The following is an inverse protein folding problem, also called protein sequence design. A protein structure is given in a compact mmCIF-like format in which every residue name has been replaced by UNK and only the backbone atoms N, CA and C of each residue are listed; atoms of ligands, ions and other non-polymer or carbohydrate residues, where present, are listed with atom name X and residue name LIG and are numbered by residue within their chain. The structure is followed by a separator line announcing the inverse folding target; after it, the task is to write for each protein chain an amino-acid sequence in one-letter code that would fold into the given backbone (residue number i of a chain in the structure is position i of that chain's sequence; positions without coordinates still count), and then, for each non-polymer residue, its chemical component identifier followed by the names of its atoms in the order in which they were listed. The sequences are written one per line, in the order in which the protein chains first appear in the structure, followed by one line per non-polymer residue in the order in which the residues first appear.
data_IF_215326116738
#
_entry.id   IF_215326116738
#
_cell.length_a   1.000
_cell.length_b   1.000
_cell.length_c   1.000
_cell.angle_alpha   90.00
_cell.angle_beta   90.00
_cell.angle_gamma   90.00
#
_symmetry.space_group_name_H-M   'P 1'
#
loop_
_entity.id
_entity.type
_entity.pdbx_description
1 polymer ?
#
# COMPACT_ATOMS: atom_id res chain seq x y z
N UNK A 1 52.09 -29.69 -24.70
CA UNK A 1 51.83 -31.34 -24.54
C UNK A 1 50.26 -31.87 -24.56
N UNK A 2 49.77 -32.28 -25.01
CA UNK A 2 48.18 -32.22 -24.89
C UNK A 2 48.11 -33.88 -24.58
N UNK A 3 47.90 -34.08 -23.52
CA UNK A 3 47.80 -35.75 -23.13
C UNK A 3 46.23 -35.99 -23.36
N UNK A 4 45.74 -37.34 -24.14
CA UNK A 4 44.60 -37.32 -24.46
C UNK A 4 43.52 -38.14 -23.20
N UNK A 5 42.64 -37.64 -22.71
CA UNK A 5 41.67 -38.14 -22.07
C UNK A 5 40.79 -39.81 -22.58
N UNK A 6 41.28 -41.12 -21.99
CA UNK A 6 40.62 -42.35 -22.61
C UNK A 6 38.76 -41.84 -22.60
N UNK A 7 38.42 -42.25 -23.03
CA UNK A 7 37.05 -41.85 -23.76
C UNK A 7 36.41 -43.32 -22.96
N UNK A 8 35.51 -42.56 -22.31
CA UNK A 8 34.68 -43.57 -21.72
C UNK A 8 33.60 -44.67 -22.43
N UNK A 9 33.93 -45.84 -22.18
CA UNK A 9 33.48 -46.65 -23.20
C UNK A 9 32.12 -46.73 -22.92
N UNK A 10 31.38 -46.51 -24.19
CA UNK A 10 30.17 -46.43 -24.70
C UNK A 10 30.11 -47.52 -25.37
N UNK A 11 29.58 -48.54 -25.96
CA UNK A 11 28.84 -49.67 -26.37
C UNK A 11 27.15 -49.24 -26.68
N UNK A 12 27.08 -48.75 -27.96
CA UNK A 12 25.46 -48.68 -28.36
C UNK A 12 24.94 -47.80 -27.17
N UNK A 13 25.86 -46.51 -27.15
CA UNK A 13 24.97 -45.27 -26.64
C UNK A 13 23.81 -45.24 -25.21
N UNK A 14 23.79 -46.37 -24.34
CA UNK A 14 23.20 -46.49 -23.11
C UNK A 14 24.23 -46.88 -21.83
N UNK A 15 24.25 -45.96 -20.88
CA UNK A 15 25.01 -46.18 -19.88
C UNK A 15 25.34 -47.36 -19.34
N UNK A 16 26.60 -48.48 -18.82
CA UNK A 16 26.24 -49.67 -18.18
C UNK A 16 25.39 -49.47 -16.93
N UNK A 17 24.23 -50.23 -16.49
CA UNK A 17 23.86 -50.10 -15.25
C UNK A 17 24.79 -50.22 -13.79
N UNK A 18 25.30 -49.47 -13.14
CA UNK A 18 26.21 -49.28 -11.87
C UNK A 18 24.99 -50.43 -11.25
N UNK A 19 25.99 -50.99 -10.63
CA UNK A 19 24.88 -52.30 -9.62
C UNK A 19 25.17 -51.60 -8.27
N UNK A 20 24.03 -51.48 -7.60
CA UNK A 20 23.76 -50.96 -6.51
C UNK A 20 23.23 -49.82 -6.31
N UNK A 21 22.91 -48.99 -7.26
CA UNK A 21 22.05 -47.55 -6.89
C UNK A 21 20.49 -48.23 -7.09
N UNK A 22 19.50 -48.48 -6.32
CA UNK A 22 17.97 -48.35 -6.12
C UNK A 22 17.39 -47.45 -6.16
N UNK A 23 16.41 -47.32 -6.91
CA UNK A 23 15.82 -46.58 -7.43
C UNK A 23 15.72 -45.66 -5.89
N UNK A 24 15.35 -44.20 -5.48
CA UNK A 24 15.26 -43.19 -4.71
C UNK A 24 14.20 -43.40 -4.25
N UNK A 25 13.70 -44.24 -2.75
CA UNK A 25 12.07 -44.27 -2.74
C UNK A 25 11.24 -43.16 -3.38
N UNK A 26 10.20 -43.30 -3.38
CA UNK A 26 8.91 -42.24 -3.84
C UNK A 26 8.56 -41.42 -2.91
N UNK A 27 8.83 -39.95 -3.38
CA UNK A 27 8.54 -39.30 -2.32
C UNK A 27 7.66 -39.01 -1.54
N UNK A 28 7.84 -38.83 0.10
CA UNK A 28 7.00 -39.20 1.07
C UNK A 28 5.59 -38.10 1.20
N UNK A 29 4.37 -38.29 1.72
CA UNK A 29 3.18 -37.62 1.70
C UNK A 29 3.79 -36.59 3.18
N UNK A 30 3.63 -35.18 2.96
CA UNK A 30 3.94 -33.92 3.81
C UNK A 30 2.43 -34.54 4.75
N UNK A 31 2.75 -34.92 5.74
CA UNK A 31 1.61 -34.89 6.47
C UNK A 31 0.78 -33.20 7.45
N UNK A 32 1.80 -32.09 6.93
CA UNK A 32 1.37 -30.77 7.33
C UNK A 32 0.08 -30.48 6.39
N UNK A 33 0.09 -31.25 5.27
CA UNK A 33 -1.22 -30.73 4.29
C UNK A 33 -2.15 -31.72 4.41
N UNK A 34 -2.01 -32.66 5.70
CA UNK A 34 -3.68 -33.30 5.82
C UNK A 34 -5.24 -32.89 6.09
N UNK A 35 -4.68 -31.44 6.58
CA UNK A 35 -5.80 -30.92 7.19
C UNK A 35 -5.95 -29.65 6.22
N UNK A 36 -6.80 -29.37 6.17
CA UNK A 36 -6.35 -28.23 5.25
C UNK A 36 -7.10 -27.01 6.03
N UNK A 37 -6.43 -25.62 6.10
CA UNK A 37 -7.03 -24.54 6.65
C UNK A 37 -8.50 -23.70 6.28
N UNK A 38 -8.56 -24.06 4.86
CA UNK A 38 -9.72 -23.64 4.17
C UNK A 38 -11.02 -24.57 4.52
N UNK A 39 -11.39 -26.00 5.00
CA UNK A 39 -11.93 -26.45 5.24
C UNK A 39 -12.43 -26.03 6.71
N UNK A 40 -11.35 -25.30 7.66
CA UNK A 40 -11.74 -25.17 9.02
C UNK A 40 -11.64 -23.23 9.57
N UNK A 41 -11.04 -22.59 8.31
CA UNK A 41 -11.46 -21.24 8.65
C UNK A 41 -11.46 -21.06 6.71
N UNK A 42 -13.23 -20.49 6.17
CA UNK A 42 -13.20 -20.71 5.21
C UNK A 42 -12.75 -18.92 4.96
N UNK A 43 -12.86 -17.94 5.61
CA UNK A 43 -12.73 -17.07 5.53
C UNK A 43 -11.18 -16.91 5.95
N UNK A 44 -10.14 -16.47 5.47
CA UNK A 44 -8.62 -16.54 5.92
C UNK A 44 -8.52 -15.49 7.52
N UNK A 45 -9.94 -14.80 7.51
CA UNK A 45 -9.40 -14.07 9.38
C UNK A 45 -10.07 -14.42 10.33
N UNK A 46 -10.58 -15.58 9.94
CA UNK A 46 -11.77 -16.23 11.74
C UNK A 46 -10.46 -17.14 11.96
N UNK A 47 -9.17 -17.28 11.20
CA UNK A 47 -8.58 -18.06 11.97
C UNK A 47 -7.77 -17.24 13.09
N UNK A 48 -7.46 -17.86 14.18
CA UNK A 48 -7.01 -17.11 15.50
C UNK A 48 -5.34 -16.81 15.15
N UNK A 49 -4.89 -15.68 15.82
CA UNK A 49 -3.64 -15.54 16.22
C UNK A 49 -2.79 -16.28 16.34
N UNK A 50 -1.32 -16.65 15.72
CA UNK A 50 -0.16 -17.51 15.89
C UNK A 50 0.98 -16.62 16.65
N UNK A 51 1.56 -16.69 17.69
CA UNK A 51 1.28 -17.95 18.63
C UNK A 51 -0.52 -17.88 19.51
N UNK A 52 -0.93 -19.03 19.95
CA UNK A 52 -2.07 -18.48 20.93
C UNK A 52 -1.67 -17.66 22.00
N UNK A 53 -1.86 -17.08 22.57
CA UNK A 53 -2.02 -16.17 23.54
C UNK A 53 -2.95 -16.23 24.18
N UNK A 54 -2.69 -16.82 25.75
CA UNK A 54 -3.66 -16.56 26.56
C UNK A 54 -4.14 -15.69 27.27
N UNK A 55 -5.12 -15.23 27.55
CA UNK A 55 -5.38 -13.87 28.79
C UNK A 55 -5.52 -14.39 29.98
N UNK A 56 -5.24 -15.36 30.35
CA UNK A 56 -4.47 -16.14 31.72
C UNK A 56 -3.54 -16.35 32.43
N UNK A 57 -2.48 -16.10 31.06
CA UNK A 57 -1.07 -16.29 31.40
C UNK A 57 -0.11 -17.22 31.61
N UNK A 58 -1.15 -18.54 31.71
CA UNK A 58 -0.89 -19.85 31.48
C UNK A 58 -0.97 -20.44 29.88
N UNK A 59 0.08 -19.76 28.94
CA UNK A 59 0.43 -20.22 28.04
C UNK A 59 1.22 -21.88 27.37
N UNK A 60 0.34 -23.03 27.55
CA UNK A 60 0.95 -23.94 27.04
C UNK A 60 1.85 -24.18 26.57
N UNK A 61 3.31 -24.31 26.57
CA UNK A 61 4.67 -23.75 26.12
C UNK A 61 4.20 -22.07 25.39
N UNK A 62 5.25 -21.28 26.15
CA UNK A 62 5.35 -19.97 25.64
C UNK A 62 6.48 -19.81 24.56
N UNK A 63 6.17 -19.80 23.12
CA UNK A 63 6.94 -19.36 22.57
C UNK A 63 7.70 -18.40 22.50
N UNK A 64 8.92 -18.59 22.98
CA UNK A 64 9.79 -17.29 22.68
C UNK A 64 10.32 -17.32 21.51
N UNK A 65 9.99 -17.74 20.37
CA UNK A 65 10.84 -17.21 18.79
C UNK A 65 10.51 -16.31 18.28
N UNK A 66 10.63 -16.17 17.32
CA UNK A 66 10.49 -14.78 16.44
C UNK A 66 8.55 -14.82 15.99
N UNK A 67 8.30 -13.85 16.18
CA UNK A 67 6.32 -13.82 15.89
C UNK A 67 6.46 -13.13 14.52
N UNK A 68 4.77 -13.26 14.10
CA UNK A 68 4.73 -13.76 12.43
C UNK A 68 4.58 -14.27 11.32
N UNK A 69 5.15 -13.61 10.47
CA UNK A 69 5.31 -14.35 9.30
C UNK A 69 6.42 -15.39 9.36
N UNK A 70 7.74 -14.59 9.33
CA UNK A 70 8.85 -15.25 9.71
C UNK A 70 9.16 -16.22 10.54
N UNK A 71 8.41 -15.96 11.72
CA UNK A 71 8.39 -17.20 12.59
C UNK A 71 7.16 -18.15 12.86
N UNK A 72 6.16 -17.82 11.63
CA UNK A 72 4.71 -18.50 11.39
C UNK A 72 5.86 -19.75 10.25
N UNK A 73 6.72 -19.47 9.88
CA UNK A 73 7.43 -20.40 8.74
C UNK A 73 8.33 -20.71 9.24
N UNK A 74 9.37 -20.38 10.09
CA UNK A 74 10.23 -21.39 10.79
C UNK A 74 9.36 -22.45 11.98
N UNK A 75 8.22 -21.97 12.45
CA UNK A 75 7.30 -23.04 13.44
C UNK A 75 7.27 -24.21 12.22
N UNK A 76 6.32 -23.64 10.55
CA UNK A 76 6.60 -24.24 9.61
C UNK A 76 7.56 -25.73 9.55
N UNK A 77 8.31 -25.36 9.34
CA UNK A 77 9.57 -26.10 9.63
C UNK A 77 9.94 -27.04 10.05
N UNK A 78 9.62 -26.49 11.73
CA UNK A 78 10.14 -27.26 12.81
C UNK A 78 9.30 -28.37 12.88
N UNK A 79 7.39 -27.96 12.85
CA UNK A 79 6.49 -29.24 12.18
C UNK A 79 6.59 -30.25 11.30
N UNK A 80 7.21 -29.80 10.35
CA UNK A 80 7.71 -29.84 8.99
C UNK A 80 8.21 -31.66 8.93
N UNK A 81 9.52 -31.13 10.15
CA UNK A 81 10.75 -32.13 10.28
C UNK A 81 9.82 -32.99 11.78
N UNK A 82 9.31 -32.76 12.22
CA UNK A 82 8.85 -33.30 13.09
C UNK A 82 7.75 -34.43 12.82
N UNK A 83 6.59 -34.19 11.91
CA UNK A 83 5.46 -35.23 11.68
C UNK A 83 5.88 -35.68 10.59
N UNK A 84 7.09 -35.67 9.34
CA UNK A 84 7.84 -36.08 8.44
C UNK A 84 8.84 -37.25 8.94
N UNK A 85 9.31 -37.01 10.41
CA UNK A 85 10.34 -37.93 10.86
C UNK A 85 11.59 -37.27 10.13
N UNK A 86 11.92 -36.17 9.29
CA UNK A 86 13.36 -35.95 8.59
C UNK A 86 13.45 -36.19 7.07
N UNK A 87 12.06 -36.77 6.33
CA UNK A 87 12.21 -37.41 5.50
C UNK A 87 12.73 -36.28 4.08
N UNK A 88 13.40 -36.61 3.34
CA UNK A 88 14.51 -35.89 2.53
C UNK A 88 13.61 -35.13 1.29
N UNK A 89 12.62 -35.51 1.13
CA UNK A 89 11.30 -35.28 -0.37
C UNK A 89 10.26 -35.28 0.17
N UNK A 90 9.47 -34.25 0.44
CA UNK A 90 8.08 -34.56 0.63
C UNK A 90 7.28 -33.74 -0.52
N UNK A 91 6.06 -34.66 -0.41
CA UNK A 91 4.99 -33.99 -1.57
C UNK A 91 3.76 -33.70 -0.82
N UNK A 92 2.95 -33.20 -1.98
CA UNK A 92 1.67 -32.85 -1.10
C UNK A 92 0.81 -34.23 -1.37
N UNK A 93 0.20 -34.58 -0.38
CA UNK A 93 -0.91 -35.58 -0.25
C UNK A 93 -1.85 -35.39 -1.32
N UNK A 94 -2.38 -37.22 -2.20
CA UNK A 94 -3.60 -37.02 -2.66
C UNK A 94 -4.84 -36.88 -2.07
N UNK A 95 -6.16 -36.43 -2.53
CA UNK A 95 -7.39 -36.80 -1.63
C UNK A 95 -7.45 -37.86 -1.17
N UNK A 96 -7.38 -38.74 -1.49
CA UNK A 96 -7.23 -40.32 -1.06
C UNK A 96 -6.61 -40.50 0.25
N UNK A 97 -5.60 -40.52 -0.06
CA UNK A 97 -4.50 -39.94 1.02
C UNK A 97 -4.55 -39.26 1.70
N UNK A 98 -5.18 -37.75 1.89
CA UNK A 98 -5.56 -37.22 2.98
C UNK A 98 -6.73 -37.92 3.77
N UNK A 99 -7.52 -38.18 2.97
CA UNK A 99 -8.80 -38.78 3.73
C UNK A 99 -8.24 -40.48 4.66
N UNK A 100 -7.28 -40.79 3.94
CA UNK A 100 -6.70 -42.43 4.83
C UNK A 100 -5.82 -42.20 5.80
N UNK A 101 -5.15 -41.11 6.02
CA UNK A 101 -4.23 -40.16 7.26
C UNK A 101 -5.18 -39.91 8.60
N UNK A 102 -6.68 -38.94 7.63
CA UNK A 102 -7.61 -38.30 8.28
C UNK A 102 -7.79 -39.24 8.79
N UNK A 103 -8.52 -40.12 8.51
CA UNK A 103 -9.05 -41.52 9.46
C UNK A 103 -8.16 -42.27 10.01
N UNK A 104 -7.09 -42.28 10.03
CA UNK A 104 -6.06 -43.18 11.00
C UNK A 104 -5.89 -41.99 11.70
N UNK A 105 -5.56 -41.46 12.04
CA UNK A 105 -5.64 -40.49 13.16
C UNK A 105 -6.40 -39.46 13.58
N UNK A 106 -7.16 -39.65 13.05
CA UNK A 106 -8.30 -38.04 13.53
C UNK A 106 -9.94 -39.13 13.86
N UNK A 107 -11.28 -38.04 14.71
CA UNK A 107 -12.04 -38.56 14.30
C UNK A 107 -12.76 -38.09 14.40
N UNK A 108 -14.26 -37.39 14.01
CA UNK A 108 -15.10 -36.16 13.79
C UNK A 108 -15.86 -35.99 15.53
N UNK A 109 -15.25 -35.96 16.44
CA UNK A 109 -15.69 -35.82 17.65
C UNK A 109 -15.11 -35.26 18.46
N UNK A 110 -15.80 -34.28 19.84
CA UNK A 110 -14.90 -33.65 20.51
C UNK A 110 -14.61 -32.51 20.24
N UNK A 111 -14.02 -31.95 21.55
CA UNK A 111 -13.27 -30.59 20.89
C UNK A 111 -11.88 -30.12 21.85
N UNK A 112 -11.50 -31.23 22.00
CA UNK A 112 -9.81 -30.84 22.60
C UNK A 112 -9.00 -29.47 21.81
N UNK A 113 -9.62 -29.46 20.42
CA UNK A 113 -8.82 -28.30 19.76
C UNK A 113 -9.65 -27.32 19.94
N UNK A 114 -10.45 -26.75 20.45
CA UNK A 114 -11.57 -25.76 20.37
C UNK A 114 -10.75 -24.63 20.84
N UNK A 115 -9.72 -24.34 21.02
CA UNK A 115 -8.59 -23.01 21.21
C UNK A 115 -8.43 -22.46 19.78
N UNK A 116 -8.23 -23.45 18.82
CA UNK A 116 -8.03 -23.19 17.34
C UNK A 116 -9.72 -22.66 16.62
N UNK A 117 -10.48 -22.65 17.73
CA UNK A 117 -11.80 -22.35 16.91
C UNK A 117 -12.27 -24.07 16.44
N UNK A 118 -11.62 -25.03 16.51
CA UNK A 118 -12.02 -26.44 15.70
C UNK A 118 -13.18 -27.35 16.84
N UNK A 119 -14.08 -27.76 16.72
CA UNK A 119 -15.43 -27.95 18.06
C UNK A 119 -15.64 -29.48 17.62
N UNK A 120 -14.85 -29.62 16.17
CA UNK A 120 -15.56 -31.23 16.02
C UNK A 120 -14.44 -32.44 15.45
N UNK A 121 -13.33 -31.84 15.97
CA UNK A 121 -12.03 -33.01 15.88
C UNK A 121 -11.52 -33.21 17.01
N UNK A 122 -11.15 -34.66 17.16
CA UNK A 122 -10.11 -35.07 18.09
C UNK A 122 -9.39 -36.25 17.82
N UNK A 123 -7.90 -36.76 18.41
CA UNK A 123 -7.32 -37.66 18.18
C UNK A 123 -8.48 -38.94 18.09
N UNK A 124 -7.98 -39.91 17.46
CA UNK A 124 -8.48 -41.26 17.16
C UNK A 124 -8.41 -42.07 18.62
N UNK A 125 -7.17 -42.09 19.18
CA UNK A 125 -6.99 -42.61 20.41
C UNK A 125 -6.06 -41.95 21.02
N UNK A 126 -4.89 -42.35 22.31
CA UNK A 126 -4.17 -41.98 22.56
C UNK A 126 -2.77 -41.81 22.23
N UNK A 127 -3.04 -43.22 21.47
CA UNK A 127 -1.45 -43.25 20.84
C UNK A 127 -1.26 -41.98 19.16
N UNK A 128 -2.33 -41.78 18.93
CA UNK A 128 -2.21 -40.66 17.89
C UNK A 128 -2.62 -39.49 18.32
N UNK A 129 -2.68 -38.97 20.21
CA UNK A 129 -2.86 -37.62 20.53
C UNK A 129 -1.63 -36.31 20.64
N UNK A 130 -0.34 -36.98 20.23
CA UNK A 130 0.90 -36.43 20.11
C UNK A 130 0.88 -36.15 18.77
N UNK A 131 0.34 -36.48 17.89
CA UNK A 131 0.48 -36.35 16.07
C UNK A 131 -0.47 -35.87 15.91
N UNK A 132 -1.95 -35.86 16.16
CA UNK A 132 -2.38 -34.90 15.85
C UNK A 132 -2.64 -33.74 16.67
N UNK A 133 -1.77 -33.56 17.69
CA UNK A 133 -1.57 -32.24 18.11
C UNK A 133 -0.59 -31.79 17.17
N UNK A 134 0.40 -31.97 16.60
CA UNK A 134 1.63 -31.64 15.69
C UNK A 134 0.71 -31.25 14.51
N UNK A 135 -0.04 -32.07 13.82
CA UNK A 135 -0.82 -31.62 12.82
C UNK A 135 -1.92 -30.51 12.83
N UNK A 136 -2.80 -30.58 14.00
CA UNK A 136 -3.63 -29.14 13.84
C UNK A 136 -2.29 -28.21 14.53
N UNK A 137 -1.69 -28.11 15.24
CA UNK A 137 -1.03 -26.86 15.06
C UNK A 137 -0.04 -26.41 13.90
N UNK A 138 0.08 -27.86 12.89
CA UNK A 138 0.79 -27.25 11.31
C UNK A 138 -0.66 -26.98 10.76
N UNK A 139 -2.10 -26.91 10.69
CA UNK A 139 -2.90 -26.64 10.35
C UNK A 139 -3.25 -25.02 10.87
N UNK A 140 -3.16 -24.57 12.57
CA UNK A 140 -3.28 -23.15 12.28
C UNK A 140 -2.15 -22.32 11.85
N UNK A 141 -1.12 -22.95 11.99
CA UNK A 141 0.30 -21.91 11.34
C UNK A 141 -0.01 -21.67 10.05
N UNK A 142 -0.38 -23.12 9.20
CA UNK A 142 -1.01 -22.67 8.03
C UNK A 142 -2.30 -21.40 7.62
N UNK A 143 -3.20 -21.56 8.47
CA UNK A 143 -3.83 -20.76 8.65
C UNK A 143 -3.99 -19.23 8.70
N UNK A 144 -2.78 -19.16 9.55
CA UNK A 144 -2.75 -17.68 9.91
C UNK A 144 -1.56 -17.14 9.12
N UNK A 145 -0.72 -17.86 8.44
CA UNK A 145 0.49 -17.51 7.08
C UNK A 145 -1.11 -16.81 6.06
N UNK A 146 -1.75 -17.83 5.97
CA UNK A 146 -2.89 -17.11 4.89
C UNK A 146 -3.68 -16.17 5.19
N UNK A 147 -4.13 -16.27 6.49
CA UNK A 147 -4.37 -14.54 7.30
C UNK A 147 -3.64 -13.70 6.97
N UNK A 148 -2.11 -13.72 7.01
CA UNK A 148 -1.33 -12.76 6.97
C UNK A 148 -1.46 -12.31 5.44
N UNK A 149 -0.90 -12.87 4.67
CA UNK A 149 -1.70 -12.95 3.47
C UNK A 149 -2.89 -12.06 2.58
N UNK A 150 -3.60 -12.82 3.15
CA UNK A 150 -5.09 -11.84 2.96
C UNK A 150 -5.03 -10.40 3.67
N UNK A 151 -4.58 -10.18 4.89
CA UNK A 151 -4.56 -9.00 5.34
C UNK A 151 -3.78 -8.03 4.87
N UNK A 152 -2.29 -8.79 4.11
CA UNK A 152 -1.56 -7.68 3.65
C UNK A 152 -2.00 -7.40 1.98
N UNK A 153 -2.90 -8.30 1.18
CA UNK A 153 -3.71 -7.99 0.30
C UNK A 153 -4.97 -7.02 0.44
N UNK A 154 -5.61 -7.08 1.47
CA UNK A 154 -6.37 -5.93 1.67
C UNK A 154 -6.16 -4.69 2.03
N UNK A 155 -5.25 -4.82 3.00
CA UNK A 155 -4.09 -3.33 3.25
C UNK A 155 -3.65 -2.83 1.86
N UNK A 156 -3.25 -3.23 1.06
CA UNK A 156 -2.81 -3.06 0.00
C UNK A 156 -3.96 -2.22 -1.05
N UNK A 157 -5.09 -2.90 -1.21
CA UNK A 157 -6.22 -2.48 -2.31
C UNK A 157 -6.92 -1.32 -0.99
N UNK A 158 -6.95 -1.26 0.02
CA UNK A 158 -7.44 -0.02 1.04
C UNK A 158 -6.63 1.38 1.18
N UNK A 159 -5.35 0.80 0.65
CA UNK A 159 -4.10 2.22 0.90
C UNK A 159 -4.44 2.92 -0.82
N UNK A 160 -4.75 1.98 -1.71
CA UNK A 160 -4.77 2.45 -3.15
C UNK A 160 -6.46 2.99 -3.15
N UNK A 161 -7.14 2.91 -2.81
CA UNK A 161 -8.35 2.83 -2.76
C UNK A 161 -8.43 4.69 -1.83
N UNK A 162 -7.97 4.84 -1.01
CA UNK A 162 -7.25 6.13 -0.11
C UNK A 162 -7.10 6.68 -0.85
N UNK A 163 -5.76 6.52 -1.52
CA UNK A 163 -5.06 7.38 -3.00
C UNK A 163 -5.86 7.70 -3.89
N UNK A 164 -7.00 7.06 -4.46
CA UNK A 164 -7.71 7.51 -5.36
C UNK A 164 -8.62 8.28 -5.20
N UNK A 165 -9.30 8.42 -3.45
CA UNK A 165 -10.53 8.95 -3.03
C UNK A 165 -9.84 10.30 -2.65
N UNK A 166 -8.56 10.78 -2.64
CA UNK A 166 -7.85 12.09 -1.89
C UNK A 166 -7.59 12.49 -3.69
N UNK A 167 -7.33 11.92 -4.40
CA UNK A 167 -7.13 12.44 -5.79
C UNK A 167 -8.12 13.01 -6.46
N UNK A 168 -9.37 12.47 -6.10
CA UNK A 168 -10.59 12.78 -6.33
C UNK A 168 -10.89 13.85 -5.69
N UNK A 169 -10.61 14.20 -4.40
CA UNK A 169 -11.42 15.18 -3.89
C UNK A 169 -10.15 16.36 -4.24
N UNK A 170 -9.33 16.07 -3.99
CA UNK A 170 -8.06 17.07 -5.01
C UNK A 170 -8.33 17.80 -6.35
N UNK A 171 -8.77 17.25 -7.31
CA UNK A 171 -9.52 17.32 -8.52
C UNK A 171 -11.39 17.77 -8.10
N UNK A 172 -11.77 17.61 -7.34
CA UNK A 172 -13.29 18.22 -7.17
C UNK A 172 -13.23 19.45 -6.81
N UNK A 173 -12.04 19.58 -5.36
CA UNK A 173 -11.98 21.22 -4.83
C UNK A 173 -11.29 22.26 -5.57
N UNK A 174 -10.23 21.66 -6.68
CA UNK A 174 -9.98 22.28 -7.48
C UNK A 174 -11.03 22.83 -8.65
N UNK A 175 -11.45 22.05 -9.10
CA UNK A 175 -12.59 22.49 -10.05
C UNK A 175 -14.12 23.45 -9.49
N UNK A 176 -13.89 23.39 -7.90
CA UNK A 176 -15.09 24.22 -8.01
C UNK A 176 -14.27 25.40 -7.44
N UNK A 177 -13.25 25.80 -6.64
CA UNK A 177 -12.39 26.97 -6.10
C UNK A 177 -12.04 27.23 -6.96
N UNK A 178 -10.99 27.06 -8.29
CA UNK A 178 -10.13 28.15 -9.49
C UNK A 178 -11.49 28.66 -10.00
N UNK A 179 -12.31 28.37 -10.04
CA UNK A 179 -13.51 29.14 -11.00
C UNK A 179 -13.59 30.84 -9.96
N UNK A 180 -13.75 30.46 -9.04
CA UNK A 180 -14.49 31.53 -7.66
C UNK A 180 -12.86 32.30 -7.82
N UNK A 181 -11.81 32.02 -7.61
CA UNK A 181 -10.53 32.76 -7.75
C UNK A 181 -10.19 33.39 -8.53
N UNK A 182 -10.73 32.94 -9.89
CA UNK A 182 -10.12 33.75 -11.03
C UNK A 182 -10.93 34.83 -11.30
N UNK A 183 -12.48 34.64 -10.65
CA UNK A 183 -13.16 35.67 -10.98
C UNK A 183 -13.03 36.87 -9.89
N UNK A 184 -12.81 36.61 -8.65
CA UNK A 184 -12.39 37.16 -7.70
C UNK A 184 -10.71 38.07 -8.82
N UNK A 185 -10.23 37.24 -9.02
CA UNK A 185 -8.72 38.01 -9.57
C UNK A 185 -9.12 39.12 -10.89
N UNK A 186 -10.04 38.68 -11.30
CA UNK A 186 -10.33 39.15 -12.46
C UNK A 186 -11.25 40.76 -12.30
N UNK A 187 -12.15 40.89 -11.25
CA UNK A 187 -12.72 41.44 -10.42
C UNK A 187 -11.87 42.81 -9.33
N UNK A 188 -10.90 42.19 -9.17
CA UNK A 188 -9.85 42.95 -8.12
C UNK A 188 -8.89 43.18 -9.45
N UNK A 189 -8.57 43.92 -10.56
CA UNK A 189 -8.19 43.85 -11.63
C UNK A 189 -8.71 44.91 -12.39
N UNK A 190 -9.85 44.71 -12.10
CA UNK A 190 -10.94 46.13 -13.17
C UNK A 190 -11.05 47.23 -11.83
N UNK A 191 -11.14 46.68 -10.51
CA UNK A 191 -11.13 47.65 -9.55
C UNK A 191 -9.35 48.77 -9.80
N UNK A 192 -8.34 47.50 -9.60
CA UNK A 192 -7.22 48.33 -9.98
C UNK A 192 -7.33 49.47 -10.76
N UNK A 193 -7.68 48.88 -12.12
CA UNK A 193 -7.86 49.84 -13.34
C UNK A 193 -8.63 51.26 -13.22
N UNK A 194 -9.77 50.90 -12.69
CA UNK A 194 -10.60 52.41 -12.17
C UNK A 194 -9.96 53.01 -11.41
N UNK A 195 -9.15 52.46 -10.36
CA UNK A 195 -8.40 53.69 -9.70
C UNK A 195 -7.39 53.86 -10.04
N UNK A 196 -6.63 53.78 -11.27
CA UNK A 196 -5.88 54.04 -11.59
C UNK A 196 -5.99 55.52 -12.55
N UNK A 197 -7.21 55.06 -13.47
CA UNK A 197 -7.25 56.26 -14.02
C UNK A 197 -8.01 57.77 -13.31
N UNK A 198 -8.72 57.03 -12.33
CA UNK A 198 -8.95 57.85 -11.22
C UNK A 198 -7.56 58.82 -11.20
N UNK A 199 -6.69 58.69 -10.71
CA UNK A 199 -5.59 58.81 -10.17
C UNK A 199 -5.06 59.68 -11.24
N UNK A 200 -4.91 59.00 -12.54
CA UNK A 200 -4.32 59.89 -13.99
C UNK A 200 -5.37 61.36 -14.27
N UNK A 201 -6.50 61.10 -14.01
CA UNK A 201 -7.54 62.15 -14.04
C UNK A 201 -7.43 63.37 -13.07
N UNK A 202 -6.96 62.84 -11.74
CA UNK A 202 -6.37 63.48 -10.91
C UNK A 202 -5.45 64.68 -11.22
N UNK A 203 -4.65 64.16 -11.58
CA UNK A 203 -3.20 64.65 -11.81
C UNK A 203 -3.55 65.72 -13.18
N UNK A 204 -4.04 65.42 -13.98
CA UNK A 204 -4.38 65.88 -15.44
C UNK A 204 -5.02 67.12 -15.15
N UNK A 205 -6.22 67.12 -13.93
CA UNK A 205 -6.86 68.35 -13.57
C UNK A 205 -6.29 69.02 -12.84
N UNK A 206 -4.67 68.49 -11.76
CA UNK A 206 -4.25 69.86 -11.10
C UNK A 206 -3.21 70.02 -11.85
N UNK A 207 -2.87 69.20 -13.10
CA UNK A 207 -1.87 70.38 -13.93
C UNK A 207 -2.41 71.47 -14.82
N UNK A 208 -3.75 70.97 -15.70
CA UNK A 208 -4.81 72.12 -16.15
C UNK A 208 -5.13 73.43 -15.23
N UNK A 209 -5.12 72.77 -14.02
CA UNK A 209 -5.25 73.94 -13.32
C UNK A 209 -3.82 74.93 -12.81
N UNK A 210 -2.99 74.33 -13.32
CA UNK A 210 -1.35 75.13 -12.99
C UNK A 210 -0.96 76.00 -13.93
N UNK A 211 -1.59 75.20 -15.46
CA UNK A 211 -1.05 76.08 -16.54
C UNK A 211 -2.29 76.95 -16.79
N UNK A 212 -3.42 76.89 -16.37
CA UNK A 212 -4.00 78.43 -16.52
C UNK A 212 -4.02 78.89 -15.90
N UNK A 213 -3.86 78.93 -14.12
CA UNK A 213 -2.95 79.78 -13.25
C UNK A 213 -1.86 80.37 -13.96
N UNK A 214 -0.91 79.91 -14.40
CA UNK A 214 0.57 80.23 -15.11
C UNK A 214 0.19 80.98 -16.40
N UNK A 215 -0.82 81.27 -17.81
CA UNK A 215 -1.03 81.77 -18.35
C UNK A 215 -1.52 82.99 -17.74
N UNK A 216 -2.59 82.94 -17.13
CA UNK A 216 -3.33 84.15 -16.70
C UNK A 216 -2.64 85.03 -16.01
N UNK A 217 -1.07 84.48 -15.40
CA UNK A 217 -0.54 85.46 -14.94
C UNK A 217 0.78 86.01 -15.99
N UNK A 218 0.66 85.18 -16.87
CA UNK A 218 1.59 85.80 -17.71
C UNK A 218 0.91 86.65 -18.75
N UNK A 219 -0.32 86.59 -18.84
CA UNK A 219 -1.23 87.58 -19.39
C UNK A 219 -1.13 88.80 -18.74
N UNK A 220 -1.21 88.67 -17.10
CA UNK A 220 -1.18 90.09 -17.06
C UNK A 220 -0.46 90.66 -16.29
N UNK A 221 0.97 90.42 -16.75
CA UNK A 221 2.25 90.58 -16.71
C UNK A 221 1.91 91.19 -18.10
N UNK A 222 1.78 90.59 -19.48
CA UNK A 222 2.00 91.12 -20.57
C UNK A 222 1.50 92.43 -20.95
N UNK A 223 -0.15 92.36 -20.00
CA UNK A 223 -1.04 93.72 -20.03
C UNK A 223 -0.44 94.91 -19.39
N UNK A 224 0.37 94.72 -18.41
CA UNK A 224 1.16 95.79 -17.44
C UNK A 224 2.28 95.81 -18.19
N UNK A 225 3.11 95.28 -19.01
CA UNK A 225 4.28 95.88 -19.75
C UNK A 225 3.87 96.79 -21.45
N UNK A 226 2.55 95.95 -22.03
CA UNK A 226 1.98 96.62 -22.89
C UNK A 226 1.94 98.34 -22.90
N UNK A 227 0.74 98.38 -21.58
CA UNK A 227 0.62 99.60 -20.57
C UNK A 227 1.79 100.39 -20.30
N UNK A 228 2.92 100.06 -20.39
CA UNK A 228 4.04 101.05 -20.00
C UNK A 228 4.90 101.47 -21.02
N UNK A 229 4.69 100.71 -21.85
CA UNK A 229 5.47 100.72 -23.56
C UNK A 229 4.22 101.57 -24.16
N UNK A 230 3.09 101.85 -23.87
CA UNK A 230 2.21 102.78 -24.46
C UNK A 230 1.53 101.78 -26.12
N UNK A 231 1.88 100.48 -26.17
CA UNK A 231 1.19 99.40 -27.01
C UNK A 231 -0.17 99.30 -26.72
N UNK A 232 -0.77 98.60 -27.45
CA UNK A 232 -1.99 97.96 -27.29
C UNK A 232 -2.09 96.65 -26.69
N UNK A 233 -3.17 96.38 -25.63
CA UNK A 233 -3.32 95.18 -24.45
C UNK A 233 -3.35 93.96 -25.56
N UNK A 234 -2.45 92.81 -25.01
CA UNK A 234 -3.25 91.72 -26.02
C UNK A 234 -4.58 90.98 -25.34
N UNK A 235 -5.02 89.94 -25.82
CA UNK A 235 -6.66 89.66 -25.89
C UNK A 235 -6.30 88.76 -24.56
N UNK A 236 -6.74 88.18 -23.87
CA UNK A 236 -7.13 87.44 -22.92
C UNK A 236 -7.23 85.90 -23.49
N UNK A 237 -6.42 85.19 -22.75
CA UNK A 237 -6.55 83.96 -22.96
C UNK A 237 -7.91 83.34 -22.87
N UNK A 238 -8.21 82.20 -23.50
CA UNK A 238 -9.31 81.70 -23.73
C UNK A 238 -9.35 80.45 -23.58
N UNK A 239 -9.87 79.63 -22.47
CA UNK A 239 -10.17 78.47 -22.25
C UNK A 239 -11.45 77.84 -21.91
N UNK A 240 -11.64 76.53 -23.49
CA UNK A 240 -12.37 75.80 -23.01
C UNK A 240 -12.88 74.77 -21.95
#
# INVERSE_FOLDING_TARGET
MDMPTPSGDTVFGKPFPVPGRSAPPPPAIDMTHVLDPAEFWPDPTDCPDWPLEYSDGVSTRRYEGPRGKAGAEMRMQMLGSALNRGATSLRKPTQEERAAEFARVFKRSGSPFYRYGINDLSARDRLTEDRASLMVDALHVRGYLRKLEATVAREAEAKEQRRLADARRALDEYRKMVPVEIEEINSLAEAVARHQQRLDDERAFGRSRMLREHVEALHSHAVTAAHALGLSVPDAPKFD
#
